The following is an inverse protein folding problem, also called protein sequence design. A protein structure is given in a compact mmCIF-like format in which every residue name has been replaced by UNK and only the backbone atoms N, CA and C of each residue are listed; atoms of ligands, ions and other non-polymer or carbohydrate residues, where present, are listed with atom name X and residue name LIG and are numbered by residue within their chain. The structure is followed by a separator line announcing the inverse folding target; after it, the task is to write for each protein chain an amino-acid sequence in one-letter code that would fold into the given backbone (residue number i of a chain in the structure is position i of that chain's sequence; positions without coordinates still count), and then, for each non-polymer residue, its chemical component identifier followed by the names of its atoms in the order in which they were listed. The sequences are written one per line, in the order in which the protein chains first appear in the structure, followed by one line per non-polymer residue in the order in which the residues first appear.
data_IF_444010232647
#
_entry.id   IF_444010232647
#
_cell.length_a   1.000
_cell.length_b   1.000
_cell.length_c   1.000
_cell.angle_alpha   90.00
_cell.angle_beta   90.00
_cell.angle_gamma   90.00
#
_symmetry.space_group_name_H-M   'P 1'
#
loop_
_entity.id
_entity.type
_entity.pdbx_description
1 polymer ?
#
# COMPACT_ATOMS: atom_id res chain seq x y z
N UNK A 1 5.73 -13.03 14.12
CA UNK A 1 6.80 -14.13 14.61
C UNK A 1 6.07 -15.15 15.76
N UNK A 2 6.39 -16.76 15.16
CA UNK A 2 5.47 -17.38 15.67
C UNK A 2 6.49 -17.91 17.14
N UNK A 3 7.84 -17.13 17.47
CA UNK A 3 9.04 -17.48 18.40
C UNK A 3 8.57 -16.24 19.32
N UNK A 4 8.06 -15.45 19.11
CA UNK A 4 7.67 -14.44 20.47
C UNK A 4 6.05 -14.76 21.46
N UNK A 5 6.13 -14.47 22.16
CA UNK A 5 4.55 -14.87 23.12
C UNK A 5 4.26 -13.37 22.81
N UNK A 6 2.56 -13.38 22.82
CA UNK A 6 1.71 -12.58 22.89
C UNK A 6 0.88 -12.51 23.75
N UNK A 7 -0.06 -11.15 23.95
CA UNK A 7 -1.05 -10.97 25.18
C UNK A 7 -2.24 -10.81 23.22
N UNK A 8 -2.90 -11.87 23.30
CA UNK A 8 -4.06 -11.32 22.71
C UNK A 8 -4.93 -10.54 23.37
N UNK A 9 -5.59 -8.96 22.66
CA UNK A 9 -6.39 -7.96 22.87
C UNK A 9 -7.06 -7.93 22.18
N UNK A 10 -8.25 -8.19 22.01
CA UNK A 10 -9.41 -7.61 20.64
C UNK A 10 -9.82 -6.50 20.51
N UNK A 11 -9.55 -5.62 21.10
CA UNK A 11 -9.63 -4.26 20.87
C UNK A 11 -8.52 -3.78 20.07
N UNK A 12 -7.60 -4.09 20.55
CA UNK A 12 -6.45 -3.83 20.17
C UNK A 12 -5.64 -4.37 18.56
N UNK A 13 -6.42 -5.53 18.72
CA UNK A 13 -6.51 -5.90 16.81
C UNK A 13 -7.37 -6.05 16.12
N UNK A 14 -8.47 -5.65 16.31
CA UNK A 14 -9.23 -5.15 16.05
C UNK A 14 -9.59 -3.40 15.28
N UNK A 15 -8.55 -2.63 16.01
CA UNK A 15 -8.41 -1.38 15.89
C UNK A 15 -7.96 -0.88 14.34
N UNK A 16 -8.61 0.10 13.97
CA UNK A 16 -8.20 0.64 12.57
C UNK A 16 -7.25 1.69 12.36
N UNK A 17 -6.55 1.97 13.64
CA UNK A 17 -4.96 2.33 13.90
C UNK A 17 -3.76 0.98 14.52
N UNK A 18 -2.54 1.53 13.70
CA UNK A 18 -1.59 0.58 14.49
C UNK A 18 -1.73 -1.00 13.56
N UNK A 19 -0.58 -2.05 14.09
CA UNK A 19 -0.47 -2.68 13.31
C UNK A 19 -1.51 -3.88 13.04
N UNK A 20 -2.66 -3.75 12.12
CA UNK A 20 -3.49 -4.45 12.64
C UNK A 20 -4.37 -4.81 11.15
N UNK A 21 -4.88 -5.87 10.66
CA UNK A 21 -5.15 -6.43 9.28
C UNK A 21 -6.32 -5.39 8.85
N UNK A 22 -7.22 -4.88 9.88
CA UNK A 22 -7.84 -3.57 9.35
C UNK A 22 -7.32 -2.11 8.78
N UNK A 23 -6.08 -1.90 9.56
CA UNK A 23 -5.33 -0.87 9.16
C UNK A 23 -4.83 -1.53 7.28
N UNK A 24 -4.43 -2.25 6.86
CA UNK A 24 -4.32 -2.64 5.58
C UNK A 24 -4.80 -3.01 4.88
N UNK A 25 -6.13 -3.08 5.11
CA UNK A 25 -7.45 -3.31 3.93
C UNK A 25 -8.18 -1.91 4.14
N UNK A 26 -8.00 -0.90 4.96
CA UNK A 26 -8.90 0.27 4.98
C UNK A 26 -7.52 1.04 3.69
N UNK A 27 -6.43 1.02 3.92
CA UNK A 27 -5.26 1.63 3.03
C UNK A 27 -5.73 1.39 1.35
N UNK A 28 -5.94 -0.26 1.25
CA UNK A 28 -6.36 -0.72 0.03
C UNK A 28 -7.32 -0.29 -0.43
N UNK A 29 -8.85 -0.40 0.27
CA UNK A 29 -10.08 0.24 -0.01
C UNK A 29 -9.70 1.98 -0.15
N UNK A 30 -9.18 2.68 0.83
CA UNK A 30 -8.98 4.18 0.01
C UNK A 30 -7.89 4.04 -1.14
N UNK A 31 -6.89 3.64 -1.50
CA UNK A 31 -6.56 3.80 -2.86
C UNK A 31 -7.00 3.31 -4.37
N UNK A 32 -8.28 2.12 -3.62
CA UNK A 32 -8.91 1.55 -4.89
C UNK A 32 -10.13 2.87 -5.27
N UNK A 33 -10.99 3.57 -3.40
CA UNK A 33 -11.93 4.47 -4.30
C UNK A 33 -11.12 5.69 -4.52
N UNK A 34 -9.99 6.03 -4.62
CA UNK A 34 -8.74 6.97 -5.11
C UNK A 34 -8.93 6.54 -6.88
N UNK A 35 -8.09 5.45 -7.25
CA UNK A 35 -8.36 5.28 -8.73
C UNK A 35 -9.68 5.35 -9.57
N UNK A 36 -10.84 4.39 -8.97
CA UNK A 36 -11.82 4.99 -9.53
C UNK A 36 -12.48 6.45 -9.39
N UNK A 37 -12.28 7.09 -8.11
CA UNK A 37 -12.90 8.78 -8.13
C UNK A 37 -12.26 8.98 -9.44
N UNK A 38 -10.68 9.06 -9.60
CA UNK A 38 -9.77 9.73 -10.74
C UNK A 38 -9.78 9.14 -12.39
N UNK A 39 -10.45 8.07 -12.17
CA UNK A 39 -10.13 7.51 -13.77
C UNK A 39 -11.36 7.61 -14.51
N UNK A 40 -11.85 7.80 -14.05
CA UNK A 40 -12.58 9.21 -14.52
C UNK A 40 -12.50 9.40 -16.46
N UNK A 41 -11.10 9.60 -16.25
CA UNK A 41 -10.07 9.79 -17.18
C UNK A 41 -8.95 8.80 -17.18
N UNK A 42 -8.89 7.77 -18.04
CA UNK A 42 -7.71 6.97 -18.00
C UNK A 42 -6.44 7.69 -18.27
N UNK A 43 -5.46 7.63 -17.44
CA UNK A 43 -4.10 8.17 -17.74
C UNK A 43 -3.71 7.92 -19.57
N UNK A 44 -3.61 9.26 -19.91
CA UNK A 44 -3.03 9.36 -21.01
C UNK A 44 -1.00 8.48 -21.24
N UNK A 45 -1.28 7.56 -21.48
CA UNK A 45 0.39 7.01 -21.53
C UNK A 45 0.80 7.68 -22.83
N UNK A 46 2.52 7.98 -23.22
CA UNK A 46 3.13 8.17 -22.09
C UNK A 46 3.00 9.18 -21.02
N UNK A 47 3.43 8.56 -19.68
CA UNK A 47 3.69 9.26 -18.40
C UNK A 47 4.89 10.00 -18.94
N UNK A 48 5.45 11.45 -18.89
CA UNK A 48 6.41 12.25 -18.71
C UNK A 48 7.39 12.20 -17.12
N UNK A 49 8.64 11.46 -16.96
CA UNK A 49 8.65 11.18 -15.67
C UNK A 49 9.11 12.85 -15.29
N UNK A 50 8.25 13.54 -13.67
CA UNK A 50 8.56 14.29 -13.26
C UNK A 50 9.20 13.87 -12.01
N UNK A 51 9.82 14.97 -11.41
CA UNK A 51 10.78 15.05 -10.33
C UNK A 51 9.57 14.42 -8.93
N UNK A 52 10.14 13.30 -8.39
CA UNK A 52 8.95 12.58 -7.04
C UNK A 52 9.95 13.08 -5.45
N UNK A 53 8.37 13.74 -4.83
CA UNK A 53 8.35 14.73 -3.84
C UNK A 53 8.74 13.49 -2.82
N UNK A 54 9.03 13.58 -1.89
CA UNK A 54 9.93 12.74 -0.75
C UNK A 54 9.23 11.84 -0.25
N UNK A 55 7.61 11.98 -0.20
CA UNK A 55 6.82 10.87 0.21
C UNK A 55 6.20 9.97 -0.79
N UNK A 56 6.38 10.21 -1.95
CA UNK A 56 6.36 9.30 -3.32
C UNK A 56 7.54 8.75 -3.53
N UNK A 57 8.35 9.20 -3.42
CA UNK A 57 10.08 8.44 -3.83
C UNK A 57 9.66 7.17 -2.69
N UNK A 58 9.73 7.55 -0.95
CA UNK A 58 9.51 6.89 0.00
C UNK A 58 8.66 5.76 -0.35
N UNK A 59 7.32 5.90 -1.03
CA UNK A 59 6.08 5.07 -1.45
C UNK A 59 7.22 3.93 -2.14
N UNK A 60 7.84 4.74 -3.34
CA UNK A 60 8.06 3.89 -4.52
C UNK A 60 9.29 2.90 -4.07
N UNK A 61 10.39 3.32 -3.11
CA UNK A 61 11.36 2.47 -2.43
C UNK A 61 10.68 1.67 -1.92
N UNK A 62 10.01 1.54 -1.08
CA UNK A 62 9.48 0.63 -0.21
C UNK A 62 8.26 -0.26 -1.38
N UNK A 63 7.98 0.25 -2.01
CA UNK A 63 7.26 -0.92 -2.95
C UNK A 63 8.19 -1.88 -4.05
N UNK A 64 9.73 -0.99 -4.19
CA UNK A 64 9.98 -1.72 -4.99
C UNK A 64 11.07 -2.95 -3.88
N UNK A 65 10.97 -2.91 -2.68
CA UNK A 65 11.54 -3.45 -2.29
C UNK A 65 10.65 -5.04 -1.73
N UNK A 66 9.64 -5.67 -2.39
CA UNK A 66 8.66 -6.78 -2.78
C UNK A 66 9.84 -7.92 -2.18
N UNK A 67 10.72 -7.71 -3.45
CA UNK A 67 11.80 -9.30 -3.69
C UNK A 67 12.01 -9.65 -2.32
N UNK A 68 13.38 -8.87 -1.78
CA UNK A 68 13.70 -8.47 -0.63
C UNK A 68 12.83 -9.23 0.38
N UNK A 69 11.66 -8.97 1.13
CA UNK A 69 10.92 -9.58 1.58
C UNK A 69 10.03 -11.10 1.43
N UNK A 70 9.99 -11.27 0.12
CA UNK A 70 9.73 -12.60 -0.19
C UNK A 70 10.82 -13.50 -0.48
N UNK A 71 12.21 -13.57 -0.54
CA UNK A 71 12.57 -14.27 -0.17
C UNK A 71 13.17 -14.45 1.33
N UNK A 72 13.51 -13.31 1.99
CA UNK A 72 13.47 -13.31 3.26
C UNK A 72 12.06 -14.47 4.20
N UNK A 73 11.06 -13.99 3.59
CA UNK A 73 10.02 -14.91 4.41
C UNK A 73 9.94 -16.15 3.89
N UNK A 74 10.53 -16.76 2.31
CA UNK A 74 10.57 -18.21 2.16
C UNK A 74 12.04 -18.73 2.64
N UNK A 75 13.23 -18.20 2.87
CA UNK A 75 14.09 -18.57 3.38
C UNK A 75 14.31 -18.93 4.72
N UNK A 76 13.10 -18.11 5.62
CA UNK A 76 13.84 -18.55 7.02
C UNK A 76 11.82 -19.53 7.31
N UNK A 77 11.73 -19.39 6.20
CA UNK A 77 9.85 -19.90 6.63
C UNK A 77 8.48 -19.26 7.55
N UNK A 78 9.11 -17.80 7.47
CA UNK A 78 8.52 -16.55 8.41
C UNK A 78 7.73 -15.83 7.41
N UNK A 79 6.32 -16.26 7.43
CA UNK A 79 5.17 -14.71 6.66
C UNK A 79 5.07 -13.80 7.25
N UNK A 80 5.40 -13.89 8.62
CA UNK A 80 5.42 -12.62 9.48
C UNK A 80 6.44 -11.44 8.69
N UNK A 81 7.24 -11.41 7.86
CA UNK A 81 8.16 -10.82 6.85
C UNK A 81 7.35 -10.27 6.07
N UNK A 82 5.99 -10.79 5.02
CA UNK A 82 5.23 -9.70 4.32
C UNK A 82 4.22 -9.21 5.01
N UNK A 83 3.85 -9.62 6.21
CA UNK A 83 2.99 -9.00 7.04
C UNK A 83 3.75 -7.71 7.53
N UNK A 84 5.08 -7.48 8.03
CA UNK A 84 5.65 -6.84 8.24
C UNK A 84 5.74 -5.12 6.98
N UNK A 85 6.04 -5.93 5.88
CA UNK A 85 6.77 -4.91 4.69
C UNK A 85 4.88 -4.81 3.91
N UNK A 86 3.95 -5.78 4.47
CA UNK A 86 2.28 -5.49 3.82
C UNK A 86 1.57 -3.75 5.07
N UNK A 87 2.30 -3.67 5.79
CA UNK A 87 1.93 -2.41 7.13
C UNK A 87 3.19 -1.47 6.66
N UNK A 88 4.41 -1.58 6.26
CA UNK A 88 5.40 -1.10 5.92
C UNK A 88 4.73 0.10 5.22
N UNK A 89 4.42 -0.69 3.43
CA UNK A 89 3.69 -0.16 2.26
C UNK A 89 2.26 0.45 2.69
N UNK A 90 1.52 0.06 3.68
CA UNK A 90 -0.03 1.14 3.85
C UNK A 90 0.62 2.24 4.64
N UNK A 91 1.91 2.19 5.49
CA UNK A 91 1.95 3.73 6.02
C UNK A 91 2.53 4.09 5.12
N UNK A 92 3.57 4.07 4.08
CA UNK A 92 3.85 4.76 3.06
C UNK A 92 3.16 5.04 2.81
N UNK A 93 1.66 4.44 1.80
CA UNK A 93 0.52 4.91 1.23
C UNK A 93 -0.28 5.79 1.92
N UNK A 94 -0.75 5.42 3.17
CA UNK A 94 -1.44 6.30 3.97
C UNK A 94 -0.70 8.04 3.58
N UNK A 95 0.61 8.60 4.09
CA UNK A 95 1.46 9.28 4.38
C UNK A 95 1.30 9.83 2.69
N UNK A 96 1.58 9.19 1.97
CA UNK A 96 1.51 9.86 0.05
C UNK A 96 -0.14 10.51 0.43
N UNK A 97 -1.00 9.72 0.59
CA UNK A 97 -1.93 9.64 0.30
C UNK A 97 -3.01 11.11 1.08
N UNK A 98 -2.35 11.13 1.91
CA UNK A 98 -2.71 12.56 3.01
C UNK A 98 -2.17 13.49 2.57
N UNK A 99 -0.68 14.09 1.88
CA UNK A 99 0.13 15.07 1.74
C UNK A 99 -0.76 15.49 0.39
N UNK A 100 -0.60 14.66 -0.68
CA UNK A 100 -0.91 14.97 -2.22
C UNK A 100 -2.15 15.53 -2.62
N UNK A 101 -3.11 15.57 -2.00
CA UNK A 101 -4.37 15.97 -2.26
C UNK A 101 -4.58 16.23 -4.15
N UNK A 102 -4.32 14.60 -4.23
CA UNK A 102 -4.45 14.19 -5.61
C UNK A 102 -4.96 14.41 -6.99
N UNK A 103 -6.58 14.74 -6.23
CA UNK A 103 -8.17 15.61 -6.91
C UNK A 103 -7.90 16.83 -6.73
N UNK A 104 -6.75 17.75 -6.73
CA UNK A 104 -6.81 19.11 -6.67
C UNK A 104 -5.48 19.46 -7.72
N UNK A 105 -4.50 18.30 -7.95
CA UNK A 105 -3.43 18.65 -8.52
C UNK A 105 -3.75 18.93 -10.48
N UNK A 106 -3.70 19.99 -10.93
CA UNK A 106 -3.74 20.63 -12.41
C UNK A 106 -2.90 20.17 -13.19
N UNK A 107 -1.75 20.01 -12.54
CA UNK A 107 -0.71 19.15 -13.67
C UNK A 107 -1.09 17.83 -14.08
N UNK A 108 -1.65 17.41 -15.49
CA UNK A 108 -2.12 16.41 -15.64
C UNK A 108 -1.20 15.33 -15.83
N UNK A 109 0.49 14.98 -16.12
CA UNK A 109 1.33 14.73 -15.75
C UNK A 109 1.47 14.14 -14.47
N UNK A 110 1.75 15.16 -13.66
CA UNK A 110 1.86 14.67 -12.25
C UNK A 110 0.97 14.26 -11.36
N UNK A 111 -0.37 14.29 -12.15
CA UNK A 111 -1.24 13.68 -11.55
C UNK A 111 -1.56 12.10 -12.27
N UNK A 112 -1.13 12.18 -13.00
CA UNK A 112 -1.25 10.79 -13.72
C UNK A 112 0.24 9.39 -12.87
N UNK A 113 1.38 10.54 -12.90
CA UNK A 113 2.00 9.55 -12.23
C UNK A 113 1.63 9.03 -11.11
N UNK A 114 1.04 10.01 -10.14
CA UNK A 114 0.57 9.63 -8.96
C UNK A 114 -0.45 9.03 -8.62
N UNK A 115 -1.28 8.69 -10.00
CA UNK A 115 -2.19 7.69 -10.19
C UNK A 115 -1.49 5.99 -10.16
N UNK A 116 -0.48 6.60 -11.13
CA UNK A 116 0.11 5.59 -11.23
C UNK A 116 0.66 4.26 -10.37
N UNK A 117 1.50 5.46 -9.27
CA UNK A 117 2.55 5.21 -7.65
C UNK A 117 0.85 4.51 -7.24
N UNK A 118 -0.32 5.01 -7.17
CA UNK A 118 -1.46 4.12 -6.30
C UNK A 118 -1.94 2.93 -6.79
N UNK A 119 -1.80 2.45 -8.34
CA UNK A 119 -2.17 1.61 -9.09
C UNK A 119 -1.33 0.59 -8.50
N UNK A 120 -0.02 0.68 -8.34
CA UNK A 120 1.56 -0.04 -8.30
C UNK A 120 1.44 -0.63 -6.67
N UNK A 121 0.88 0.42 -5.87
CA UNK A 121 0.22 0.24 -3.99
C UNK A 121 -0.85 -1.02 -4.35
N UNK A 122 -2.06 -0.75 -4.81
CA UNK A 122 -3.03 -2.08 -4.71
C UNK A 122 -2.49 -3.10 -5.45
N UNK A 123 -1.69 -3.14 -6.67
CA UNK A 123 -1.29 -4.45 -6.89
C UNK A 123 -0.43 -5.56 -6.17
N UNK A 124 0.23 -4.84 -5.66
CA UNK A 124 1.51 -4.94 -4.55
C UNK A 124 0.93 -5.81 -3.24
N UNK A 125 0.08 -4.86 -2.87
CA UNK A 125 -0.75 -5.40 -1.42
C UNK A 125 -1.54 -6.01 -1.45
N UNK A 126 -2.08 -6.40 -3.09
CA UNK A 126 -2.81 -7.16 -3.66
C UNK A 126 -1.62 -8.91 -3.50
N UNK A 127 -0.97 -8.55 -4.18
CA UNK A 127 -0.07 -9.99 -4.09
C UNK A 127 0.44 -10.37 -3.04
N UNK A 128 0.40 -9.41 -2.26
CA UNK A 128 1.27 -9.67 -0.72
C UNK A 128 -0.02 -10.34 -0.08
N UNK A 129 -0.93 -9.72 0.26
CA UNK A 129 -2.75 -10.51 0.78
C UNK A 129 -2.90 -11.80 0.45
N UNK A 130 -2.59 -12.11 -1.34
CA UNK A 130 -2.82 -13.46 -1.61
C UNK A 130 -1.53 -14.72 -0.84
N UNK A 131 -0.63 -13.69 -1.23
CA UNK A 131 0.12 -14.82 -0.42
C UNK A 131 0.31 -15.31 1.04
N UNK A 132 -0.24 -14.18 2.22
CA UNK A 132 -0.92 -14.57 3.28
C UNK A 132 -2.44 -14.94 3.27
N UNK A 133 -2.98 -15.25 2.24
CA UNK A 133 -4.23 -15.77 2.52
C UNK A 133 -5.49 -14.93 2.82
N UNK A 134 -4.84 -13.38 2.70
CA UNK A 134 -5.92 -12.57 3.15
C UNK A 134 -6.74 -12.29 1.52
N UNK A 135 -8.17 -12.65 1.85
CA UNK A 135 -8.79 -11.35 0.66
C UNK A 135 -9.26 -9.87 1.30
N UNK A 136 -8.87 -9.32 0.16
CA UNK A 136 -9.06 -7.96 -0.10
C UNK A 136 -10.45 -7.50 0.13
N UNK A 137 -10.78 -7.02 1.11
CA UNK A 137 -12.02 -6.23 1.21
C UNK A 137 -12.70 -4.93 0.14
N UNK A 138 -13.91 -5.11 -0.36
CA UNK A 138 -14.09 -3.92 -1.33
C UNK A 138 -14.30 -2.77 -0.97
N UNK A 139 -14.99 -2.87 0.23
CA UNK A 139 -15.38 -1.05 1.07
C UNK A 139 -15.35 -1.66 2.27
N UNK A 140 -15.20 -0.06 3.03
CA UNK A 140 -15.14 -0.47 5.03
C UNK A 140 -15.71 0.68 4.89
#
# INVERSE_FOLDING_TARGET
NRKTDYKFDLEKFTSVSGKTGIYVQYAQVRANKLVKTLNKNKPSLPITPSPLGSLDRNLVINLANIEFHLELSIKNNEPHHLANYLYTISNAFNAFYQDSNIKKIEDSNERNQKILITTLFIEYSHLVMSCLGITPVKEM
#
